data_IF_179606923272
#
_entry.id   IF_179606923272
#
_cell.length_a   1.000
_cell.length_b   1.000
_cell.length_c   1.000
_cell.angle_alpha   90.00
_cell.angle_beta   90.00
_cell.angle_gamma   90.00
#
_symmetry.space_group_name_H-M   'P 1'
#
loop_
_entity.id
_entity.type
_entity.pdbx_description
1 polymer ?
#
# COMPACT_ATOMS: atom_id res chain seq x y z
N UNK A 1 9.72 -4.31 -16.83
CA UNK A 1 8.68 -3.49 -16.26
C UNK A 1 7.26 -4.50 -16.73
N UNK A 2 6.89 -5.05 -17.96
CA UNK A 2 5.79 -5.79 -17.99
C UNK A 2 5.74 -6.57 -17.36
N UNK A 3 6.29 -7.73 -16.65
CA UNK A 3 5.82 -8.12 -15.61
C UNK A 3 5.37 -7.74 -14.24
N UNK A 4 5.99 -6.49 -13.92
CA UNK A 4 5.54 -5.71 -12.96
C UNK A 4 4.26 -5.55 -13.09
N UNK A 5 3.86 -4.89 -13.98
CA UNK A 5 2.28 -4.92 -14.58
C UNK A 5 1.20 -6.20 -14.27
N UNK A 6 1.93 -6.94 -14.99
CA UNK A 6 1.11 -7.96 -14.91
C UNK A 6 1.06 -8.92 -13.92
N UNK A 7 1.56 -8.83 -13.14
CA UNK A 7 1.60 -9.53 -11.28
C UNK A 7 0.86 -8.78 -10.52
N UNK A 8 0.88 -7.01 -10.56
CA UNK A 8 -0.36 -6.13 -10.81
C UNK A 8 -1.79 -6.63 -10.51
N UNK A 9 -1.69 -6.66 -11.85
CA UNK A 9 -3.15 -6.92 -12.54
C UNK A 9 -3.49 -8.33 -12.09
N UNK A 10 -2.92 -9.54 -12.13
CA UNK A 10 -2.95 -10.28 -11.71
C UNK A 10 -3.63 -10.18 -9.80
N UNK A 11 -3.11 -10.27 -9.43
CA UNK A 11 -2.99 -10.15 -7.71
C UNK A 11 -4.10 -8.94 -7.39
N UNK A 12 -4.31 -8.11 -8.15
CA UNK A 12 -5.61 -6.36 -7.85
C UNK A 12 -6.79 -7.84 -8.21
N UNK A 13 -7.23 -8.87 -8.76
CA UNK A 13 -8.35 -9.56 -9.01
C UNK A 13 -8.13 -10.66 -8.21
N UNK A 14 -7.30 -11.02 -7.36
CA UNK A 14 -7.63 -12.40 -6.49
C UNK A 14 -8.49 -11.82 -5.14
N UNK A 15 -9.62 -12.89 -5.31
CA UNK A 15 -10.54 -12.64 -3.77
C UNK A 15 -10.23 -12.69 -2.75
N UNK A 16 -10.11 -11.92 -1.86
CA UNK A 16 -9.95 -11.23 -0.16
C UNK A 16 -11.16 -11.50 0.45
N UNK A 17 -11.58 -12.86 1.43
CA UNK A 17 -13.03 -12.79 1.81
C UNK A 17 -12.85 -12.26 3.55
N UNK A 18 -11.68 -12.66 4.61
CA UNK A 18 -11.41 -12.20 5.50
C UNK A 18 -11.14 -11.03 5.66
N UNK A 19 -12.37 -10.08 6.21
CA UNK A 19 -12.19 -9.21 7.13
C UNK A 19 -10.83 -8.30 7.56
N UNK A 20 -9.84 -9.01 8.03
CA UNK A 20 -8.98 -8.87 8.76
C UNK A 20 -7.73 -8.61 7.50
N UNK A 21 -7.83 -9.37 6.90
CA UNK A 21 -7.03 -8.85 5.49
C UNK A 21 -6.91 -7.85 4.38
N UNK A 22 -8.61 -7.49 4.48
CA UNK A 22 -9.20 -6.94 3.46
C UNK A 22 -8.67 -5.33 4.23
N UNK A 23 -8.67 -5.62 5.56
CA UNK A 23 -8.29 -4.32 6.39
C UNK A 23 -6.58 -3.71 6.40
N UNK A 24 -6.15 -5.16 6.44
CA UNK A 24 -4.59 -4.85 6.78
C UNK A 24 -4.45 -4.55 5.16
N UNK A 25 -5.01 -4.72 3.90
CA UNK A 25 -4.39 -4.51 3.04
C UNK A 25 -4.85 -3.09 2.64
N UNK A 26 -5.85 -2.27 3.04
CA UNK A 26 -5.96 -1.13 2.67
C UNK A 26 -5.09 -0.08 3.48
N UNK A 27 -4.65 -0.51 4.61
CA UNK A 27 -3.93 0.08 5.60
C UNK A 27 -2.61 -0.13 5.28
N UNK A 28 -2.19 -0.77 4.50
CA UNK A 28 -0.49 -1.23 3.95
C UNK A 28 -0.92 -0.56 2.32
N UNK A 29 -2.02 -0.11 1.61
CA UNK A 29 -1.94 0.58 0.32
C UNK A 29 -1.63 2.08 0.31
N UNK A 30 -2.74 2.50 1.50
CA UNK A 30 -2.84 3.64 1.85
C UNK A 30 -1.14 4.50 2.25
N UNK A 31 -0.60 3.37 3.29
CA UNK A 31 0.24 3.89 3.83
C UNK A 31 1.71 4.31 2.73
N UNK A 32 2.11 2.95 2.10
CA UNK A 32 2.64 2.79 0.87
C UNK A 32 2.71 3.89 -0.32
N UNK A 33 1.03 4.42 -0.28
CA UNK A 33 0.72 5.15 -1.98
C UNK A 33 0.87 6.60 -1.47
N UNK A 34 1.82 7.06 -0.35
CA UNK A 34 1.49 8.31 0.33
C UNK A 34 -0.17 9.03 0.72
N UNK A 35 -0.66 7.83 1.22
CA UNK A 35 -2.14 7.70 1.49
C UNK A 35 -2.34 9.06 2.46
N UNK A 36 -1.78 10.39 3.01
CA UNK A 36 -1.98 10.44 4.34
C UNK A 36 -1.57 12.53 3.56
N UNK A 37 -2.53 13.57 3.56
CA UNK A 37 -2.41 14.19 3.50
C UNK A 37 -3.19 15.56 4.45
N UNK A 38 -2.70 16.78 4.58
CA UNK A 38 -3.06 17.92 5.71
C UNK A 38 -3.34 18.92 4.42
N UNK A 39 -4.67 19.59 4.08
CA UNK A 39 -5.14 20.18 3.29
C UNK A 39 -6.30 20.94 4.14
N UNK A 40 -6.10 22.24 4.27
CA UNK A 40 -6.11 23.65 4.98
C UNK A 40 -6.83 23.02 6.41
N UNK A 41 -5.10 22.33 7.08
CA UNK A 41 -6.09 21.70 8.28
C UNK A 41 -6.97 20.97 8.63
N UNK A 42 -7.33 19.74 7.42
CA UNK A 42 -8.37 18.83 7.58
C UNK A 42 -6.94 17.37 7.11
N UNK A 43 -7.16 16.46 7.35
CA UNK A 43 -6.68 15.20 6.67
C UNK A 43 -7.54 14.97 5.21
N UNK A 44 -7.04 14.69 4.55
CA UNK A 44 -7.17 14.47 2.93
C UNK A 44 -6.48 12.87 2.81
N UNK A 45 -7.40 11.88 2.26
CA UNK A 45 -6.65 10.66 2.21
C UNK A 45 -6.57 10.51 0.24
N UNK A 46 -5.34 10.36 0.08
CA UNK A 46 -5.17 9.92 -1.73
C UNK A 46 -3.93 8.69 -1.80
N UNK A 47 -4.59 7.93 -2.46
CA UNK A 47 -3.46 6.96 -3.15
C UNK A 47 -3.59 6.47 -4.59
N UNK A 48 -1.93 7.37 -4.58
CA UNK A 48 -1.90 6.84 -6.06
C UNK A 48 -1.32 5.08 -6.33
N UNK A 49 -1.54 4.92 -7.61
CA UNK A 49 -1.98 3.66 -7.80
C UNK A 49 -1.28 3.44 -9.28
N UNK A 50 -0.20 2.29 -9.72
CA UNK A 50 -0.61 2.32 -11.27
C UNK A 50 -1.21 1.30 -12.32
N UNK A 51 -2.37 0.63 -11.25
CA UNK A 51 -2.94 0.07 -12.06
C UNK A 51 -4.49 0.07 -12.00
N UNK A 52 -5.50 0.50 -12.64
CA UNK A 52 -6.80 0.70 -12.48
C UNK A 52 -7.65 -0.65 -11.70
N UNK A 53 -7.29 -1.92 -11.64
CA UNK A 53 -8.10 -2.68 -11.23
C UNK A 53 -7.04 -2.53 -9.35
N UNK A 54 -6.42 -2.12 -9.55
CA UNK A 54 -5.85 -2.02 -7.85
C UNK A 54 -6.94 -1.10 -7.15
N UNK A 55 -7.04 0.32 -7.74
CA UNK A 55 -7.33 0.98 -7.51
C UNK A 55 -9.15 0.92 -7.18
N UNK A 56 -9.57 0.28 -8.25
CA UNK A 56 -11.19 -0.01 -7.87
C UNK A 56 -11.35 -0.78 -6.95
N UNK A 57 -10.47 -2.10 -6.52
CA UNK A 57 -10.36 -2.72 -5.52
C UNK A 57 -10.06 -1.89 -3.98
N UNK A 58 -9.31 -1.08 -4.43
CA UNK A 58 -8.91 -0.17 -2.78
C UNK A 58 -10.49 0.51 -2.42
N UNK A 59 -10.88 1.29 -3.64
CA UNK A 59 -12.32 2.44 -3.93
C UNK A 59 -13.25 1.31 -2.99
N UNK A 60 -13.33 0.12 -3.61
CA UNK A 60 -14.91 -0.73 -3.37
C UNK A 60 -14.31 -1.11 -1.81
N UNK A 61 -13.15 -1.47 -1.26
CA UNK A 61 -12.51 -2.35 -0.21
C UNK A 61 -12.87 -0.94 1.08
N UNK A 62 -12.71 0.86 0.72
CA UNK A 62 -12.62 1.39 1.16
C UNK A 62 -13.85 1.85 1.67
N UNK A 63 -15.17 1.77 0.86
CA UNK A 63 -16.46 1.92 1.14
C UNK A 63 -16.55 0.71 2.34
N UNK A 64 -16.77 -0.66 1.39
CA UNK A 64 -17.46 -1.84 2.22
C UNK A 64 -16.85 -1.67 3.58
N UNK A 65 -16.06 -1.96 4.07
CA UNK A 65 -15.43 -2.37 5.34
C UNK A 65 -15.28 -1.02 6.11
N UNK A 66 -14.98 0.72 5.32
CA UNK A 66 -14.63 1.43 6.16
C UNK A 66 -15.98 2.36 6.33
N UNK A 67 -16.75 2.21 5.23
CA UNK A 67 -18.21 3.38 5.21
C UNK A 67 -17.60 4.37 4.55
N UNK A 68 -16.50 4.36 3.62
CA UNK A 68 -16.41 6.04 3.40
C UNK A 68 -16.42 6.25 1.58
N UNK A 69 -17.35 7.12 1.28
CA UNK A 69 -17.31 7.34 -0.01
C UNK A 69 -16.05 7.61 -0.82
N UNK A 70 -15.34 7.22 -1.83
CA UNK A 70 -14.27 8.23 -2.38
C UNK A 70 -14.71 8.38 -4.08
N UNK A 71 -13.48 9.39 -4.57
CA UNK A 71 -13.25 9.94 -5.49
C UNK A 71 -12.34 8.85 -6.37
N UNK A 72 -12.76 8.52 -7.89
CA UNK A 72 -11.32 8.14 -8.38
C UNK A 72 -10.86 8.52 -9.66
N UNK A 73 -9.35 9.36 -9.76
CA UNK A 73 -9.47 9.83 -10.83
C UNK A 73 -7.83 9.49 -11.27
N UNK A 74 -8.81 9.59 -12.69
CA UNK A 74 -7.72 8.98 -13.58
C UNK A 74 -6.67 9.85 -14.30
N UNK A 75 -5.47 10.01 -14.00
CA UNK A 75 -4.59 10.81 -14.68
C UNK A 75 -3.99 10.16 -15.80
N UNK A 76 -3.88 10.92 -16.75
CA UNK A 76 -3.41 10.53 -18.37
C UNK A 76 -1.98 10.12 -17.84
N UNK A 77 -1.00 9.54 -18.91
CA UNK A 77 0.45 9.69 -19.24
C UNK A 77 0.44 10.81 -19.84
N UNK A 78 1.57 11.70 -19.00
CA UNK A 78 2.72 13.04 -19.14
C UNK A 78 3.83 13.62 -18.57
N UNK A 79 4.15 14.17 -19.05
CA UNK A 79 5.61 14.52 -18.86
C UNK A 79 6.34 13.27 -18.87
N UNK A 80 7.53 13.20 -17.26
CA UNK A 80 8.22 12.19 -17.14
C UNK A 80 7.59 10.63 -16.52
N UNK A 81 6.19 10.31 -16.95
CA UNK A 81 5.36 9.50 -16.45
C UNK A 81 4.64 8.57 -17.52
N UNK A 82 5.51 7.30 -17.26
CA UNK A 82 5.23 6.46 -18.42
C UNK A 82 3.91 5.79 -18.62
N UNK A 83 3.07 6.07 -17.82
CA UNK A 83 1.83 5.48 -17.77
C UNK A 83 0.72 6.06 -16.80
N UNK A 84 -0.66 5.68 -17.00
CA UNK A 84 -1.59 6.13 -16.33
C UNK A 84 -1.68 5.78 -14.86
N UNK A 85 -1.83 6.91 -13.91
CA UNK A 85 -2.25 6.90 -12.43
C UNK A 85 -3.37 6.68 -12.58
N UNK A 86 -3.75 6.02 -11.24
CA UNK A 86 -5.38 6.55 -10.46
C UNK A 86 -5.40 6.63 -9.05
N UNK A 87 -5.69 7.83 -8.74
CA UNK A 87 -5.97 8.21 -7.43
C UNK A 87 -7.24 8.31 -6.94
N UNK A 88 -7.44 7.10 -5.61
CA UNK A 88 -8.51 6.98 -5.21
C UNK A 88 -8.75 8.19 -3.34
N UNK A 89 -8.98 9.12 -3.82
CA UNK A 89 -9.41 9.95 -3.27
C UNK A 89 -10.69 9.63 -1.96
N UNK A 90 -10.14 10.52 -0.92
CA UNK A 90 -11.38 10.74 0.20
C UNK A 90 -11.13 12.28 1.01
N UNK A 91 -12.26 12.79 0.65
CA UNK A 91 -12.04 14.31 1.53
C UNK A 91 -13.01 14.21 3.04
N UNK A 92 -14.24 13.55 2.69
CA UNK A 92 -15.01 13.63 3.67
C UNK A 92 -15.14 12.39 4.45
N UNK A 93 -14.69 12.80 5.93
CA UNK A 93 -14.54 11.78 6.80
C UNK A 93 -12.59 10.96 6.34
N UNK A 94 -12.23 11.30 6.15
CA UNK A 94 -10.47 11.83 5.91
C UNK A 94 -9.91 11.13 7.04
N UNK A 95 -10.25 12.17 8.01
CA UNK A 95 -9.74 11.69 9.41
C UNK A 95 -10.02 10.30 10.30
N UNK A 96 -11.60 9.96 9.87
CA UNK A 96 -12.08 8.86 10.36
C UNK A 96 -11.49 8.02 10.14
N UNK A 97 -11.29 7.46 8.52
CA UNK A 97 -10.91 6.36 7.68
C UNK A 97 -8.60 6.54 8.09
N UNK A 98 -8.67 7.98 8.38
CA UNK A 98 -7.05 7.55 8.92
C UNK A 98 -7.01 7.06 10.09
N UNK A 99 -7.51 7.10 11.06
CA UNK A 99 -7.79 6.81 12.10
C UNK A 99 -8.15 4.91 12.35
N UNK A 100 -9.10 4.93 11.32
CA UNK A 100 -9.36 3.28 11.27
C UNK A 100 -8.28 2.40 10.61
N UNK A 101 -7.36 3.08 9.51
CA UNK A 101 -6.75 2.20 8.79
C UNK A 101 -4.94 2.49 9.75
N UNK A 102 -5.02 3.41 10.34
CA UNK A 102 -4.01 3.40 11.23
C UNK A 102 -2.69 4.37 10.71
N UNK A 103 -3.43 5.52 9.84
CA UNK A 103 -2.18 6.76 9.18
C UNK A 103 -1.99 7.11 10.20
N UNK A 104 -2.68 7.32 11.00
CA UNK A 104 -2.85 8.24 12.72
C UNK A 104 -3.41 7.75 13.47
N UNK A 105 -2.51 7.79 14.70
CA UNK A 105 -3.79 7.54 15.85
C UNK A 105 -4.21 8.27 16.61
N UNK A 106 -4.95 7.58 17.87
CA UNK A 106 -6.10 8.21 18.60
C UNK A 106 -5.93 9.50 18.70
N UNK A 107 -5.09 10.17 18.50
CA UNK A 107 -4.67 11.46 18.87
C UNK A 107 -4.04 12.59 18.14
N UNK A 108 -4.42 11.80 16.48
CA UNK A 108 -4.39 12.42 15.28
C UNK A 108 -3.31 12.25 14.47
N UNK A 109 -1.52 11.98 15.52
CA UNK A 109 -0.11 11.71 15.09
C UNK A 109 -0.24 10.89 13.99
N UNK A 110 0.47 11.38 12.87
CA UNK A 110 1.31 10.54 11.99
C UNK A 110 1.84 9.12 12.86
N UNK A 111 0.88 7.95 12.25
CA UNK A 111 1.80 6.45 12.64
C UNK A 111 3.07 6.63 11.34
N UNK A 112 4.28 5.77 11.65
CA UNK A 112 5.18 6.16 10.28
C UNK A 112 5.55 4.66 9.97
N UNK A 113 5.50 3.59 10.39
CA UNK A 113 5.50 2.53 9.96
C UNK A 113 3.83 1.89 9.43
N UNK A 114 3.99 0.57 9.27
CA UNK A 114 2.38 -0.16 9.91
C UNK A 114 1.75 0.19 11.20
N UNK A 115 0.80 -0.37 10.88
CA UNK A 115 0.00 -0.23 12.49
C UNK A 115 -0.06 -1.80 13.28
N UNK A 116 -0.26 -1.10 14.89
CA UNK A 116 -0.09 -2.25 15.44
C UNK A 116 -1.00 -3.54 14.79
N UNK A 117 -2.02 -2.96 14.75
CA UNK A 117 -3.20 -3.97 14.34
C UNK A 117 -2.84 -5.17 12.72
N UNK A 118 -1.95 -4.20 11.92
CA UNK A 118 -1.46 -5.52 11.18
C UNK A 118 0.03 -5.87 11.57
N UNK A 119 0.88 -4.98 12.13
CA UNK A 119 2.34 -6.07 12.95
C UNK A 119 2.10 -6.96 13.74
N UNK A 120 0.95 -6.81 14.54
CA UNK A 120 0.86 -8.27 15.57
C UNK A 120 -0.15 -9.02 15.06
N UNK A 121 -0.95 -8.76 13.76
CA UNK A 121 -1.80 -9.36 13.09
C UNK A 121 -1.55 -10.94 13.01
N UNK A 122 -2.92 -11.80 12.68
CA UNK A 122 -2.80 -13.24 12.37
C UNK A 122 -1.55 -13.39 11.18
N UNK A 123 -1.43 -14.34 10.29
CA UNK A 123 -0.21 -14.70 9.42
C UNK A 123 -0.59 -13.96 8.13
N UNK A 124 -1.99 -14.13 7.85
CA UNK A 124 -2.67 -13.63 6.57
C UNK A 124 -2.84 -12.16 6.47
N UNK A 125 -2.83 -11.92 8.10
CA UNK A 125 -2.57 -9.94 7.76
C UNK A 125 -1.45 -9.38 7.25
N UNK A 126 0.09 -10.21 7.35
CA UNK A 126 0.91 -10.37 6.69
C UNK A 126 0.83 -10.26 5.17
N UNK A 127 0.30 -11.85 4.97
CA UNK A 127 0.24 -11.38 3.50
C UNK A 127 -0.41 -10.53 3.11
N UNK A 128 -1.37 -10.14 3.51
CA UNK A 128 -1.96 -8.78 3.14
C UNK A 128 -1.36 -7.54 2.47
N UNK A 129 -0.63 -7.05 3.96
CA UNK A 129 0.41 -6.33 4.60
C UNK A 129 1.39 -6.11 3.10
N UNK A 130 2.12 -6.96 2.81
CA UNK A 130 2.78 -7.09 1.52
C UNK A 130 1.95 -7.01 0.00
N UNK A 131 1.06 -7.94 0.19
CA UNK A 131 0.13 -7.64 -1.10
C UNK A 131 -0.40 -6.10 -1.08
N UNK A 132 -0.79 -5.50 -0.07
CA UNK A 132 -1.35 -4.06 -0.03
C UNK A 132 0.48 -3.10 -0.47
N UNK A 133 1.30 -3.40 -0.01
CA UNK A 133 3.05 -2.56 -0.20
C UNK A 133 3.00 -3.17 -1.43
N UNK A 134 3.05 -3.91 -2.15
CA UNK A 134 3.59 -4.99 -3.43
C UNK A 134 2.48 -3.65 -4.25
N UNK A 135 1.46 -3.98 -4.35
CA UNK A 135 0.23 -3.08 -5.32
C UNK A 135 0.53 -1.65 -5.28
N UNK A 136 1.06 -1.25 -4.02
CA UNK A 136 1.40 0.44 -4.32
C UNK A 136 2.46 0.97 -5.04
N UNK A 137 3.51 0.24 -4.60
CA UNK A 137 4.86 0.62 -4.72
C UNK A 137 6.19 -0.62 -4.56
N UNK A 138 5.40 -1.64 -5.19
CA UNK A 138 6.18 -3.19 -5.74
C UNK A 138 6.81 -3.18 -7.06
N UNK A 139 8.08 -3.78 -7.15
CA UNK A 139 8.64 -4.18 -8.44
C UNK A 139 9.09 -5.19 -8.45
N UNK A 140 8.93 -6.00 -9.67
CA UNK A 140 10.04 -7.28 -10.42
C UNK A 140 10.76 -7.15 -11.01
N UNK A 141 12.09 -7.60 -10.96
CA UNK A 141 13.05 -7.60 -12.03
C UNK A 141 13.04 -9.19 -12.44
N UNK A 142 12.62 -9.25 -13.61
CA UNK A 142 12.64 -10.43 -14.71
C UNK A 142 13.25 -11.59 -14.57
N UNK A 143 12.26 -12.85 -14.31
CA UNK A 143 13.68 -13.90 -14.52
C UNK A 143 15.13 -13.94 -15.60
N UNK A 144 16.19 -14.43 -14.16
CA UNK A 144 17.19 -14.25 -15.43
C UNK A 144 18.14 -14.89 -14.57
N UNK A 145 19.72 -14.73 -14.57
CA UNK A 145 20.56 -14.69 -13.90
C UNK A 145 19.94 -14.21 -12.25
N UNK A 146 19.42 -12.89 -12.22
CA UNK A 146 19.12 -12.59 -11.14
C UNK A 146 17.71 -12.35 -10.98
N UNK A 147 16.87 -12.77 -9.66
CA UNK A 147 15.47 -12.13 -9.54
C UNK A 147 15.23 -11.09 -8.48
N UNK A 148 14.21 -10.30 -8.57
CA UNK A 148 14.33 -9.69 -6.86
C UNK A 148 12.98 -9.10 -6.89
N UNK A 149 12.31 -9.29 -6.23
CA UNK A 149 10.77 -8.16 -5.72
C UNK A 149 11.22 -7.40 -4.93
N UNK A 150 11.08 -6.11 -5.12
CA UNK A 150 11.54 -4.79 -4.45
C UNK A 150 9.98 -3.74 -4.10
N UNK A 151 10.06 -3.53 -3.05
CA UNK A 151 8.59 -2.54 -2.64
C UNK A 151 9.58 -1.22 -2.15
N UNK A 152 9.58 0.25 -2.71
CA UNK A 152 9.54 1.15 -2.38
C UNK A 152 9.11 1.50 -1.15
N UNK A 153 9.61 1.60 0.19
CA UNK A 153 9.00 2.51 1.61
C UNK A 153 8.99 3.72 1.91
N UNK A 154 7.99 4.55 2.07
CA UNK A 154 7.66 5.42 2.80
C UNK A 154 8.63 6.59 3.94
N UNK A 155 9.80 5.24 4.56
CA UNK A 155 10.57 5.67 4.93
C UNK A 155 10.44 4.19 5.97
N UNK A 156 11.65 4.45 6.78
CA UNK A 156 12.62 2.95 7.53
C UNK A 156 11.65 2.59 8.51
N UNK A 157 10.83 3.01 9.49
CA UNK A 157 9.59 2.00 9.91
C UNK A 157 8.97 1.60 9.09
N UNK A 158 7.94 1.71 8.05
CA UNK A 158 7.12 1.10 7.45
C UNK A 158 8.51 -0.55 6.36
N UNK A 159 9.47 0.12 6.34
CA UNK A 159 10.08 -0.68 5.51
C UNK A 159 10.71 -2.09 6.73
N UNK A 160 10.95 -1.57 7.88
CA UNK A 160 10.72 -2.48 9.28
C UNK A 160 9.89 -3.29 9.20
N UNK A 161 8.86 -2.71 9.41
CA UNK A 161 7.56 -3.17 9.63
C UNK A 161 7.08 -4.70 8.76
N UNK A 162 7.56 -4.21 7.12
CA UNK A 162 7.69 -5.14 5.77
C UNK A 162 8.23 -6.11 5.89
N UNK A 163 9.92 -6.48 6.94
CA UNK A 163 10.78 -6.91 6.91
C UNK A 163 10.09 -8.08 7.92
N UNK A 164 9.36 -7.41 8.56
CA UNK A 164 8.82 -8.08 9.88
C UNK A 164 7.44 -9.38 9.47
N UNK A 165 6.89 -8.48 8.46
CA UNK A 165 5.56 -9.43 8.30
C UNK A 165 6.35 -9.93 7.16
N UNK A 166 7.38 -10.09 6.13
CA UNK A 166 8.04 -10.94 5.54
C UNK A 166 8.62 -12.51 6.36
N UNK A 167 8.99 -11.95 7.77
CA UNK A 167 9.74 -13.07 8.03
C UNK A 167 8.64 -13.68 8.86
N UNK A 168 7.17 -13.07 9.26
CA UNK A 168 6.57 -13.95 10.04
C UNK A 168 5.65 -15.02 8.62
N UNK A 169 6.28 -14.46 7.13
CA UNK A 169 5.72 -15.74 6.00
C UNK A 169 7.02 -16.53 6.11
N UNK A 170 8.22 -16.48 6.44
CA UNK A 170 9.20 -17.43 6.77
C UNK A 170 9.92 -17.17 5.17
N UNK A 171 9.64 -15.66 4.87
CA UNK A 171 10.11 -15.36 4.11
C UNK A 171 11.44 -14.34 3.86
N UNK A 172 12.64 -14.47 3.27
CA UNK A 172 14.11 -13.75 3.94
C UNK A 172 14.07 -12.39 3.01
N UNK A 173 13.45 -11.07 3.64
CA UNK A 173 13.42 -9.88 3.23
C UNK A 173 14.68 -9.20 3.95
N UNK A 174 15.20 -8.19 3.23
CA UNK A 174 16.03 -7.15 3.61
C UNK A 174 15.80 -5.66 3.76
N UNK A 175 15.63 -5.02 4.51
CA UNK A 175 15.78 -3.43 4.09
C UNK A 175 16.92 -3.00 4.01
N UNK A 176 17.01 -1.94 2.69
CA UNK A 176 18.15 -0.96 2.45
C UNK A 176 18.00 0.21 2.17
N UNK A 177 18.50 1.42 2.46
CA UNK A 177 18.61 2.52 1.51
C UNK A 177 19.33 2.66 0.05
N UNK A 178 18.87 2.93 -0.63
CA UNK A 178 19.29 3.09 -2.38
C UNK A 178 19.15 4.70 -2.29
N UNK A 179 19.65 5.88 -2.63
CA UNK A 179 19.75 6.93 -2.79
C UNK A 179 18.74 7.83 -2.13
N UNK A 180 18.69 7.76 -0.66
CA UNK A 180 18.02 8.25 0.23
C UNK A 180 16.30 7.91 0.21
N UNK A 181 16.07 6.26 -0.30
CA UNK A 181 15.15 5.74 -0.45
C UNK A 181 15.26 4.51 0.16
N UNK A 182 14.39 4.28 1.37
CA UNK A 182 14.15 2.92 1.72
C UNK A 182 13.47 1.75 0.97
N UNK A 183 13.94 0.68 0.53
CA UNK A 183 13.41 -0.33 0.04
C UNK A 183 13.07 -1.59 0.91
N UNK A 184 12.44 -2.70 0.77
CA UNK A 184 12.48 -4.45 0.97
C UNK A 184 12.55 -4.97 -0.45
N UNK A 185 13.76 -5.75 0.28
CA UNK A 185 13.92 -6.98 -1.29
C UNK A 185 13.75 -7.83 -0.33
N UNK A 186 13.56 -9.12 -1.46
CA UNK A 186 13.35 -10.13 -1.43
C UNK A 186 14.22 -11.25 -2.72
N UNK A 187 14.95 -11.48 -2.66
CA UNK A 187 15.74 -12.54 -3.50
C UNK A 187 15.70 -13.84 -3.27
#
# INVERSE_FOLDING_TARGET
>A
MAMTAAVKDEISRLPVTRTCCRKAEVSSILRFAGGLHLVSGRIVIEAELDTAMAARRLKRDILEIFGHSSELIVMAPGGLRRGSRFVVRVVAGGDQLARQTGLVDGRGRPIRGLPPQVVSGATCDAEAAWRGAFLAHGSLTEPGRSSSLEVTCPGPEAALALVGAARRLSIAAKAREVRGVDRVVVR
#
